data_IF_127772336003
#
_entry.id   IF_127772336003
#
_cell.length_a   1.000
_cell.length_b   1.000
_cell.length_c   1.000
_cell.angle_alpha   90.00
_cell.angle_beta   90.00
_cell.angle_gamma   90.00
#
_symmetry.space_group_name_H-M   'P 1'
#
loop_
_entity.id
_entity.type
_entity.pdbx_description
1 polymer ?
#
# COMPACT_ATOMS: atom_id res chain seq x y z
N UNK A 1 74.32 36.67 8.53
CA UNK A 1 73.62 35.39 9.07
C UNK A 1 72.58 35.82 10.08
N UNK A 2 71.07 36.08 9.14
CA UNK A 2 70.20 36.66 9.76
C UNK A 2 68.99 35.63 10.60
N UNK A 3 68.76 35.52 11.59
CA UNK A 3 67.64 34.82 12.25
C UNK A 3 66.44 35.46 12.18
N UNK A 4 65.17 34.28 11.22
CA UNK A 4 64.17 34.69 10.46
C UNK A 4 63.06 34.90 12.12
N UNK A 5 62.23 35.54 11.19
CA UNK A 5 61.44 35.99 12.55
C UNK A 5 59.98 35.10 12.46
N UNK A 6 59.29 34.61 13.57
CA UNK A 6 58.59 33.82 13.49
C UNK A 6 56.96 34.52 13.35
N UNK A 7 56.67 34.23 12.32
CA UNK A 7 55.30 34.79 12.16
C UNK A 7 54.16 34.03 12.11
N UNK A 8 53.34 34.10 13.52
CA UNK A 8 52.18 33.23 13.60
C UNK A 8 51.11 33.83 13.03
N UNK A 9 50.06 33.17 12.22
CA UNK A 9 48.91 32.97 11.26
C UNK A 9 48.20 31.76 11.72
N UNK A 10 46.93 31.86 12.67
CA UNK A 10 46.09 31.55 12.78
C UNK A 10 44.96 32.02 11.67
N UNK A 11 44.71 30.96 10.24
CA UNK A 11 43.30 31.23 9.68
C UNK A 11 42.83 30.24 9.69
N UNK A 12 41.57 29.92 11.04
CA UNK A 12 40.44 29.22 10.66
C UNK A 12 39.21 29.68 9.36
N UNK A 13 38.96 29.27 8.64
CA UNK A 13 38.04 29.02 7.60
C UNK A 13 37.38 27.70 7.23
N UNK A 14 36.22 28.36 8.17
CA UNK A 14 34.76 27.07 8.49
C UNK A 14 34.61 26.98 7.19
N UNK A 15 34.78 25.25 6.82
CA UNK A 15 34.36 24.69 5.46
C UNK A 15 32.65 24.62 5.42
N UNK A 16 32.36 25.48 4.90
CA UNK A 16 30.26 25.23 5.21
C UNK A 16 29.97 24.18 4.48
N UNK A 17 29.61 22.97 5.11
CA UNK A 17 29.25 21.80 4.61
C UNK A 17 28.04 22.09 4.25
N UNK A 18 27.79 22.05 2.55
CA UNK A 18 26.22 22.01 1.92
C UNK A 18 26.04 20.80 2.55
N UNK A 19 25.41 20.48 3.37
CA UNK A 19 24.50 19.26 3.81
C UNK A 19 23.74 19.69 2.29
N UNK A 20 23.29 19.02 1.67
CA UNK A 20 21.36 18.80 0.90
C UNK A 20 20.59 18.81 2.08
N UNK A 21 19.70 19.58 2.29
CA UNK A 21 18.50 19.25 3.53
C UNK A 21 17.97 18.37 2.46
N UNK A 22 17.93 17.06 2.56
CA UNK A 22 17.45 15.88 1.94
C UNK A 22 15.84 16.62 3.04
N UNK A 23 14.89 17.18 2.42
CA UNK A 23 13.94 17.35 2.92
C UNK A 23 13.22 15.80 2.59
N UNK A 24 13.16 15.24 3.90
CA UNK A 24 12.43 13.93 3.41
C UNK A 24 10.69 14.35 3.23
N UNK A 25 10.72 14.34 1.97
CA UNK A 25 9.16 14.60 1.50
C UNK A 25 8.25 13.54 2.57
N UNK A 26 7.71 14.03 3.57
CA UNK A 26 6.59 13.00 4.27
C UNK A 26 5.22 12.57 2.59
N UNK A 27 5.60 11.92 2.59
CA UNK A 27 4.64 11.44 0.96
C UNK A 27 3.43 11.49 1.08
N UNK A 28 2.49 12.83 1.32
CA UNK A 28 1.43 13.26 1.28
C UNK A 28 1.21 12.48 -0.13
N UNK A 29 -0.04 11.71 0.26
CA UNK A 29 -1.17 10.76 -0.70
C UNK A 29 -1.37 12.02 -2.15
N UNK A 30 -1.00 11.31 -3.31
CA UNK A 30 -1.72 12.50 -4.43
C UNK A 30 -3.43 12.47 -4.42
N UNK A 31 -4.05 13.22 -4.81
CA UNK A 31 -5.52 13.02 -5.24
C UNK A 31 -5.29 12.27 -6.89
N UNK A 32 -6.47 11.34 -6.45
CA UNK A 32 -6.44 10.59 -8.08
C UNK A 32 -8.05 10.23 -7.98
N UNK A 33 -8.53 10.99 -8.83
CA UNK A 33 -10.10 10.11 -9.07
C UNK A 33 -10.13 9.03 -10.09
N UNK A 34 -10.54 8.07 -10.00
CA UNK A 34 -10.95 6.66 -10.45
C UNK A 34 -11.73 6.98 -11.68
N UNK A 35 -11.74 7.33 -13.24
CA UNK A 35 -12.64 7.55 -14.00
C UNK A 35 -13.33 6.68 -13.97
N UNK A 36 -13.86 5.31 -13.89
CA UNK A 36 -14.50 3.89 -14.25
C UNK A 36 -15.42 4.10 -12.89
N UNK A 37 -15.51 4.41 -11.36
CA UNK A 37 -15.54 4.50 -10.34
C UNK A 37 -16.26 6.13 -9.95
N UNK A 38 -15.91 6.74 -10.10
CA UNK A 38 -15.59 8.28 -9.83
C UNK A 38 -15.59 8.42 -8.52
N UNK A 39 -14.63 7.65 -7.94
CA UNK A 39 -14.17 7.92 -6.80
C UNK A 39 -12.66 8.28 -6.40
N UNK A 40 -12.45 9.63 -5.37
CA UNK A 40 -11.30 10.29 -5.44
C UNK A 40 -10.80 9.46 -3.98
N UNK A 41 -9.29 9.14 -4.06
CA UNK A 41 -8.49 8.93 -3.37
C UNK A 41 -7.29 9.39 -3.10
N UNK A 42 -6.80 9.54 -2.15
CA UNK A 42 -4.95 9.84 -1.59
C UNK A 42 -4.44 8.77 -2.12
N UNK A 43 -3.32 8.81 -3.29
CA UNK A 43 -2.53 7.85 -4.04
C UNK A 43 -1.02 7.76 -3.53
N UNK A 44 -0.45 6.71 -3.24
CA UNK A 44 0.99 6.67 -2.94
C UNK A 44 1.66 5.76 -4.52
N UNK A 45 2.24 6.25 -5.36
CA UNK A 45 3.35 5.97 -6.57
C UNK A 45 4.50 5.61 -5.95
N UNK A 46 4.50 4.32 -6.45
CA UNK A 46 5.74 3.18 -5.91
C UNK A 46 6.70 2.59 -7.50
N UNK A 47 7.64 3.02 -7.65
CA UNK A 47 8.46 3.46 -8.63
C UNK A 47 8.90 1.83 -9.17
N UNK A 48 9.37 1.25 -10.16
CA UNK A 48 9.91 -0.05 -10.22
C UNK A 48 10.70 -0.76 -9.04
N UNK A 49 10.43 -2.05 -9.03
CA UNK A 49 11.03 -2.27 -8.07
C UNK A 49 11.11 -3.90 -8.63
N UNK A 50 12.92 -4.09 -8.62
CA UNK A 50 13.63 -5.62 -8.50
C UNK A 50 12.73 -6.30 -9.74
N UNK A 51 12.28 -6.58 -11.01
CA UNK A 51 11.57 -7.16 -12.05
C UNK A 51 10.08 -6.95 -12.16
N UNK A 52 9.50 -6.37 -10.93
CA UNK A 52 8.19 -5.73 -11.01
C UNK A 52 8.24 -4.65 -11.50
N UNK A 53 6.76 -4.06 -11.92
CA UNK A 53 6.67 -2.75 -12.54
C UNK A 53 6.11 -2.15 -11.68
N UNK A 54 5.86 -0.68 -11.83
CA UNK A 54 5.60 0.44 -10.65
C UNK A 54 4.01 -0.33 -9.94
N UNK A 55 3.43 0.06 -8.79
CA UNK A 55 2.60 -0.06 -7.67
C UNK A 55 2.46 1.07 -7.39
N UNK A 56 0.86 1.11 -7.42
CA UNK A 56 -0.02 2.24 -6.93
C UNK A 56 -0.73 1.97 -5.49
N UNK A 57 -0.83 2.33 -4.70
CA UNK A 57 -1.84 2.09 -3.36
C UNK A 57 -2.59 3.13 -3.44
N UNK A 58 -4.22 3.03 -3.39
CA UNK A 58 -4.70 4.64 -2.84
C UNK A 58 -5.71 4.04 -1.72
N UNK A 59 -6.03 4.90 -0.75
CA UNK A 59 -7.31 5.07 0.01
C UNK A 59 -8.32 5.95 -0.01
N UNK A 60 -9.45 5.69 0.45
CA UNK A 60 -10.26 6.59 0.75
C UNK A 60 -11.08 5.87 2.05
N UNK A 61 -11.37 6.57 2.65
CA UNK A 61 -11.84 7.01 4.14
C UNK A 61 -12.99 7.75 4.65
N UNK A 62 -14.07 7.08 5.19
CA UNK A 62 -14.81 7.95 6.09
C UNK A 62 -14.68 9.54 6.57
N UNK A 63 -16.01 10.16 6.41
CA UNK A 63 -15.07 11.59 6.72
C UNK A 63 -14.96 11.82 8.12
N UNK A 64 -15.07 11.22 8.94
CA UNK A 64 -14.82 11.53 10.50
C UNK A 64 -13.25 10.30 10.44
N UNK A 65 -12.91 10.10 9.90
CA UNK A 65 -11.44 8.81 9.78
C UNK A 65 -10.56 9.60 10.97
N UNK A 66 -10.81 11.05 10.34
CA UNK A 66 -9.58 11.90 11.10
C UNK A 66 -9.83 11.92 12.53
N UNK A 67 -10.68 11.60 13.37
CA UNK A 67 -10.99 12.31 14.50
C UNK A 67 -11.21 10.88 15.04
N UNK A 68 -11.90 10.19 14.81
CA UNK A 68 -12.43 8.23 15.27
C UNK A 68 -11.52 7.42 14.10
N UNK A 69 -10.64 6.33 14.40
CA UNK A 69 -10.18 5.65 13.84
C UNK A 69 -11.13 4.75 13.23
N UNK A 70 -11.45 4.41 11.75
CA UNK A 70 -11.81 3.71 11.33
C UNK A 70 -11.72 2.66 11.21
N UNK A 71 -12.95 1.88 10.90
CA UNK A 71 -11.93 0.10 10.98
C UNK A 71 -12.19 -0.15 9.48
N UNK A 72 -12.99 0.56 8.40
CA UNK A 72 -13.07 0.19 7.22
C UNK A 72 -12.57 1.50 6.08
N UNK A 73 -11.94 0.89 4.89
CA UNK A 73 -12.11 1.90 3.24
C UNK A 73 -11.86 1.53 2.35
N UNK A 74 -11.95 2.08 1.55
CA UNK A 74 -12.28 1.32 0.29
C UNK A 74 -10.58 1.85 -0.39
N UNK A 75 -10.02 0.59 -1.14
CA UNK A 75 -8.73 0.61 -1.79
C UNK A 75 -8.70 0.78 -3.16
N UNK A 76 -7.65 1.54 -3.66
CA UNK A 76 -7.24 1.46 -5.11
C UNK A 76 -6.20 0.48 -5.02
N UNK A 77 -5.68 -0.23 -6.03
CA UNK A 77 -4.46 -0.94 -6.25
C UNK A 77 -4.34 -0.85 -7.70
N UNK A 78 -3.11 -0.11 -8.06
CA UNK A 78 -3.09 -0.82 -9.30
C UNK A 78 -1.17 -1.28 -9.81
N UNK A 79 -0.89 -2.34 -10.59
CA UNK A 79 0.04 -3.37 -10.12
C UNK A 79 0.52 -3.53 -11.65
N UNK A 80 1.74 -3.55 -11.69
CA UNK A 80 2.12 -4.14 -12.72
C UNK A 80 3.65 -5.03 -12.54
N UNK A 81 3.55 -6.25 -13.38
CA UNK A 81 2.94 -6.50 -14.80
C UNK A 81 1.31 -7.24 -14.48
N UNK A 82 0.66 -7.05 -15.38
CA UNK A 82 -0.46 -7.87 -15.58
C UNK A 82 -0.96 -9.19 -15.16
N UNK A 83 0.57 -9.46 -15.17
CA UNK A 83 -0.02 -11.14 -14.69
C UNK A 83 0.92 -11.72 -13.42
N UNK A 84 1.93 -10.56 -12.89
CA UNK A 84 1.98 -10.60 -11.61
C UNK A 84 1.17 -10.70 -10.52
N UNK A 85 1.52 -10.48 -9.43
CA UNK A 85 0.84 -9.73 -8.31
C UNK A 85 1.07 -9.07 -7.15
N UNK A 86 0.96 -8.47 -6.61
CA UNK A 86 1.16 -7.03 -5.41
C UNK A 86 0.38 -7.21 -4.18
N UNK A 87 1.07 -6.63 -3.39
CA UNK A 87 -0.26 -6.69 -1.54
C UNK A 87 0.56 -5.42 -0.79
N UNK A 88 -0.35 -5.28 0.05
CA UNK A 88 -0.34 -4.00 0.84
C UNK A 88 -0.13 -4.42 1.96
N UNK A 89 0.69 -4.36 3.04
CA UNK A 89 0.50 -4.26 4.58
C UNK A 89 0.10 -3.19 5.48
N UNK A 90 -1.23 -3.41 6.00
CA UNK A 90 -1.64 -2.37 6.78
C UNK A 90 -1.24 -2.18 8.25
N UNK A 91 0.13 -2.68 8.67
CA UNK A 91 0.54 -2.83 10.00
C UNK A 91 1.83 -2.16 9.54
N UNK A 92 2.44 -1.75 8.30
CA UNK A 92 4.02 -1.80 8.17
C UNK A 92 4.76 -2.74 7.96
N UNK A 93 4.53 -3.88 8.45
CA UNK A 93 5.30 -5.49 8.53
C UNK A 93 4.86 -6.06 7.51
N UNK A 94 5.65 -7.39 7.24
CA UNK A 94 4.72 -8.21 6.12
C UNK A 94 4.31 -9.36 7.72
N UNK A 95 5.11 -9.53 8.96
CA UNK A 95 4.10 -10.15 10.00
C UNK A 95 3.25 -9.48 11.12
N UNK A 96 2.17 -10.24 11.57
CA UNK A 96 1.48 -9.49 12.48
C UNK A 96 0.42 -8.27 12.32
N UNK A 97 0.33 -8.27 11.14
CA UNK A 97 -0.51 -7.18 10.39
C UNK A 97 -1.29 -8.06 8.94
N UNK A 98 -2.33 -7.10 8.83
CA UNK A 98 -3.14 -7.43 7.89
C UNK A 98 -2.69 -7.41 6.34
N UNK A 99 -2.75 -8.22 5.62
CA UNK A 99 -2.32 -7.96 4.34
C UNK A 99 -3.34 -8.52 3.53
N UNK A 100 -3.06 -7.46 2.42
CA UNK A 100 -4.12 -7.38 1.04
C UNK A 100 -3.42 -7.47 0.13
N UNK A 101 -4.08 -8.92 -0.60
CA UNK A 101 -3.05 -9.21 -1.69
C UNK A 101 -3.90 -9.45 -2.96
N UNK A 102 -3.24 -8.48 -4.09
CA UNK A 102 -4.24 -8.63 -5.61
C UNK A 102 -3.27 -9.25 -6.45
N UNK A 103 -3.72 -9.90 -7.65
CA UNK A 103 -3.74 -10.52 -8.88
C UNK A 103 -4.71 -10.43 -9.58
N UNK A 104 -4.40 -10.55 -10.74
CA UNK A 104 -5.09 -10.77 -12.38
C UNK A 104 -4.77 -13.02 -12.74
N UNK A 105 -6.38 -13.36 -12.33
CA UNK A 105 -5.92 -14.83 -13.04
C UNK A 105 -5.63 -14.74 -14.75
N UNK A 106 -5.45 -15.66 -15.36
CA UNK A 106 -5.73 -16.34 -16.70
C UNK A 106 -6.35 -15.91 -17.22
N UNK A 107 -7.59 -15.36 -17.03
CA UNK A 107 -8.69 -15.74 -17.95
C UNK A 107 -9.03 -13.84 -17.51
N UNK A 108 -8.21 -13.07 -17.13
CA UNK A 108 -8.53 -11.54 -16.55
C UNK A 108 -8.99 -11.31 -15.35
N UNK A 109 -9.90 -12.00 -14.58
CA UNK A 109 -10.27 -11.75 -13.68
C UNK A 109 -9.45 -11.03 -12.12
N UNK A 110 -9.44 -10.23 -11.42
CA UNK A 110 -8.49 -9.16 -10.91
C UNK A 110 -8.97 -10.15 -9.18
N UNK A 111 -8.64 -11.33 -9.01
CA UNK A 111 -8.25 -11.04 -7.51
C UNK A 111 -7.78 -10.73 -5.80
N UNK A 112 -8.28 -10.96 -4.99
CA UNK A 112 -8.25 -10.33 -3.79
C UNK A 112 -8.27 -11.31 -2.81
N UNK A 113 -7.34 -11.07 -1.87
CA UNK A 113 -7.24 -12.16 -0.39
C UNK A 113 -6.58 -11.42 0.39
N UNK A 114 -7.36 -11.77 1.40
CA UNK A 114 -7.14 -10.80 2.79
C UNK A 114 -6.17 -12.41 3.53
N UNK A 115 -4.96 -11.61 3.35
CA UNK A 115 -3.91 -13.13 4.45
C UNK A 115 -3.04 -12.63 5.66
N UNK A 116 -2.85 -13.08 6.56
CA UNK A 116 -2.32 -13.26 7.82
C UNK A 116 -0.68 -14.42 7.94
N UNK A 117 0.06 -13.62 8.68
CA UNK A 117 1.41 -14.70 9.59
C UNK A 117 2.15 -14.03 10.53
N UNK A 118 2.41 -14.90 11.09
CA UNK A 118 3.52 -14.49 12.29
C UNK A 118 4.81 -14.80 12.55
N UNK A 119 5.03 -15.14 10.88
CA UNK A 119 6.64 -15.59 10.52
C UNK A 119 6.51 -14.74 9.07
N UNK A 120 7.70 -15.13 8.62
CA UNK A 120 8.39 -14.89 7.09
C UNK A 120 8.42 -16.30 6.52
N UNK A 121 6.85 -16.84 6.43
CA UNK A 121 6.71 -18.08 5.33
C UNK A 121 5.15 -17.47 4.83
N UNK A 122 4.69 -18.64 3.87
CA UNK A 122 3.75 -18.03 2.85
C UNK A 122 2.48 -17.59 3.95
N UNK A 123 1.72 -16.53 3.75
CA UNK A 123 0.59 -15.76 4.45
C UNK A 123 -0.87 -16.76 4.25
N UNK A 124 -0.78 -17.38 5.52
CA UNK A 124 -2.28 -18.03 5.34
C UNK A 124 -3.41 -17.25 5.23
N UNK A 125 -4.51 -17.74 4.84
CA UNK A 125 -6.21 -17.15 4.81
C UNK A 125 -6.03 -15.71 6.33
N UNK A 126 -6.86 -14.78 5.96
CA UNK A 126 -7.22 -14.42 6.98
C UNK A 126 -8.18 -14.92 7.77
N UNK A 127 -8.80 -15.09 8.89
CA UNK A 127 -9.13 -15.65 9.58
C UNK A 127 -10.50 -14.96 10.13
N UNK A 128 -9.94 -13.62 10.44
CA UNK A 128 -11.27 -12.81 11.42
C UNK A 128 -11.91 -11.91 10.66
N UNK A 129 -12.85 -10.83 11.19
CA UNK A 129 -13.93 -10.59 10.72
C UNK A 129 -13.98 -9.33 8.87
N UNK A 130 -12.77 -9.68 8.96
CA UNK A 130 -12.65 -8.55 7.72
C UNK A 130 -12.94 -9.30 6.48
N UNK A 131 -13.83 -8.72 5.70
CA UNK A 131 -14.09 -8.63 4.05
C UNK A 131 -13.54 -7.65 3.48
N UNK A 132 -13.58 -8.40 2.14
CA UNK A 132 -12.74 -7.31 1.44
C UNK A 132 -13.61 -7.65 -0.34
N UNK A 133 -14.05 -6.71 -0.80
CA UNK A 133 -15.68 -6.64 -1.90
C UNK A 133 -15.03 -5.85 -2.79
N UNK A 134 -15.07 -6.67 -4.26
CA UNK A 134 -14.47 -5.47 -5.66
C UNK A 134 -15.49 -4.35 -5.66
N UNK A 135 -15.51 -3.24 -5.90
CA UNK A 135 -15.82 -2.30 -6.90
C UNK A 135 -16.04 -2.13 -8.05
N UNK A 136 -14.72 -2.34 -8.57
CA UNK A 136 -14.41 -2.23 -10.35
C UNK A 136 -12.72 -2.81 -10.19
N UNK A 137 -12.73 -3.53 -11.44
CA UNK A 137 -11.27 -4.10 -11.95
C UNK A 137 -11.22 -4.15 -13.59
N UNK A 138 -10.12 -3.75 -13.80
CA UNK A 138 -9.31 -3.71 -15.42
C UNK A 138 -7.78 -4.38 -15.57
N UNK A 139 -7.95 -5.19 -16.29
CA UNK A 139 -7.16 -5.88 -17.07
C UNK A 139 -6.45 -4.88 -18.23
N UNK A 140 -5.20 -4.76 -17.95
CA UNK A 140 -4.40 -3.64 -19.49
C UNK A 140 -3.50 -4.49 -19.35
N UNK A 141 -3.14 -4.80 -20.73
CA UNK A 141 -1.98 -5.62 -21.72
C UNK A 141 -0.86 -4.87 -22.51
N UNK A 142 -0.18 -5.03 -22.91
CA UNK A 142 0.82 -4.66 -24.21
C UNK A 142 1.68 -3.42 -23.34
N UNK A 143 1.59 -1.96 -23.92
CA UNK A 143 2.38 -1.14 -23.61
C UNK A 143 2.00 -0.39 -22.10
N UNK A 144 0.73 -0.61 -21.83
CA UNK A 144 0.25 -0.29 -20.02
C UNK A 144 -0.26 -1.69 -20.17
N UNK A 145 0.79 -2.22 -19.25
CA UNK A 145 1.08 -4.19 -19.18
C UNK A 145 0.52 -3.55 -17.12
N UNK A 146 -0.68 -4.12 -16.58
CA UNK A 146 -0.85 -3.66 -15.82
C UNK A 146 -2.61 -4.03 -15.43
N UNK A 147 -2.68 -4.13 -14.04
CA UNK A 147 -4.21 -4.53 -13.72
C UNK A 147 -4.71 -3.72 -12.54
N UNK A 148 -5.90 -3.25 -12.52
CA UNK A 148 -6.23 -1.80 -11.33
C UNK A 148 -7.28 -2.97 -10.50
N UNK A 149 -7.87 -2.38 -9.46
CA UNK A 149 -9.03 -2.57 -9.03
C UNK A 149 -8.59 -1.53 -7.89
N UNK A 150 -10.54 -1.14 -7.66
CA UNK A 150 -11.05 -0.96 -6.35
C UNK A 150 -11.92 -2.20 -5.44
N UNK A 151 -11.92 -1.75 -4.25
CA UNK A 151 -12.32 -2.33 -3.65
C UNK A 151 -13.10 -1.35 -2.09
N UNK A 152 -13.57 -2.64 -1.29
CA UNK A 152 -14.20 -1.64 0.27
C UNK A 152 -13.63 -3.38 0.78
N UNK A 153 -12.66 -2.97 2.03
CA UNK A 153 -12.57 -3.47 2.66
C UNK A 153 -12.82 -3.30 4.27
N UNK A 154 -13.74 -3.94 4.25
CA UNK A 154 -14.31 -3.89 5.59
C UNK A 154 -13.63 -4.53 7.21
N UNK A 155 -13.62 -3.65 8.39
CA UNK A 155 -13.08 -4.50 9.50
C UNK A 155 -11.58 -4.67 8.99
N UNK A 156 -11.04 -4.06 8.40
CA UNK A 156 -9.56 -4.30 7.55
C UNK A 156 -8.41 -3.56 8.41
N UNK A 157 -9.17 -2.24 8.95
CA UNK A 157 -7.73 -1.39 9.63
C UNK A 157 -7.87 -1.98 11.21
N UNK A 158 -8.14 -3.17 11.92
CA UNK A 158 -7.81 -3.73 12.71
C UNK A 158 -8.23 -5.30 12.75
N UNK A 159 -7.23 -5.57 13.45
CA UNK A 159 -7.10 -7.33 12.80
C UNK A 159 -6.25 -8.33 14.13
N UNK A 160 -6.90 -9.66 14.29
CA UNK A 160 -6.85 -10.62 15.24
C UNK A 160 -6.90 -11.51 15.23
N UNK A 161 -5.70 -12.50 14.53
CA UNK A 161 -5.33 -14.16 14.65
C UNK A 161 -3.92 -14.49 15.19
N UNK A 162 -4.27 -15.82 15.53
CA UNK A 162 -3.61 -16.38 16.03
C UNK A 162 -2.89 -15.91 17.28
N UNK A 163 -3.47 -15.55 18.27
CA UNK A 163 -2.75 -14.53 19.29
C UNK A 163 -2.62 -13.96 18.85
N UNK A 164 -1.83 -12.90 17.78
CA UNK A 164 -1.80 -11.52 17.65
C UNK A 164 -2.67 -10.54 17.20
N UNK A 165 -2.64 -9.15 17.39
CA UNK A 165 -3.58 -8.11 17.49
C UNK A 165 -2.87 -6.95 16.86
N UNK A 166 -3.80 -6.41 16.03
CA UNK A 166 -2.96 -5.37 15.87
C UNK A 166 -4.23 -4.10 15.29
N UNK A 167 -3.70 -2.97 14.89
CA UNK A 167 -4.95 -1.85 14.24
C UNK A 167 -3.34 -0.82 13.50
N UNK A 168 -4.30 -0.09 12.34
CA UNK A 168 -4.12 1.02 11.62
C UNK A 168 -4.74 2.37 12.27
N UNK A 169 -4.22 2.82 13.11
CA UNK A 169 -5.31 4.39 13.46
C UNK A 169 -4.47 5.49 12.40
N UNK A 170 -6.54 5.69 11.87
CA UNK A 170 -6.43 6.68 11.34
C UNK A 170 -6.77 8.35 11.57
N UNK A 171 -7.16 7.90 12.86
CA UNK A 171 -6.96 9.09 13.39
C UNK A 171 -5.88 9.96 14.11
N UNK A 172 -4.55 9.27 14.09
CA UNK A 172 -3.25 9.94 14.06
C UNK A 172 -2.89 10.46 12.89
N UNK A 173 -3.62 10.79 11.71
CA UNK A 173 -3.14 11.34 10.65
C UNK A 173 -1.86 10.61 10.18
N UNK A 174 -1.30 9.06 9.96
CA UNK A 174 -0.03 8.65 9.78
C UNK A 174 -0.93 7.12 9.60
N UNK A 175 -0.85 6.32 8.37
CA UNK A 175 -0.77 4.90 8.87
C UNK A 175 0.93 4.39 8.19
N UNK A 176 1.32 3.50 8.81
CA UNK A 176 2.78 2.82 8.54
C UNK A 176 1.98 1.90 7.71
N UNK A 177 2.54 1.70 6.56
CA UNK A 177 2.10 1.04 5.45
C UNK A 177 3.59 0.24 4.61
N UNK A 178 3.54 -0.55 4.24
CA UNK A 178 4.51 -1.58 3.53
C UNK A 178 3.63 -2.37 1.82
N UNK A 179 4.84 -2.51 1.03
CA UNK A 179 4.02 -3.21 0.00
C UNK A 179 5.14 -4.39 -0.26
N UNK A 180 4.30 -5.23 -1.18
CA UNK A 180 5.39 -6.05 -1.90
C UNK A 180 4.81 -6.42 -3.29
N UNK A 181 5.70 -6.85 -4.21
CA UNK A 181 5.33 -6.84 -5.45
C UNK A 181 6.27 -8.09 -6.12
N UNK A 182 5.75 -8.71 -7.52
CA UNK A 182 6.35 -9.57 -7.72
C UNK A 182 6.03 -9.90 -9.70
N UNK A 183 6.36 -10.20 -10.33
CA UNK A 183 6.08 -10.09 -11.77
C UNK A 183 5.55 -11.52 -12.36
N UNK A 184 5.56 -12.30 -11.52
CA UNK A 184 4.97 -13.65 -11.61
C UNK A 184 3.69 -13.88 -10.77
N UNK A 185 2.53 -14.14 -10.89
CA UNK A 185 1.42 -13.95 -10.33
C UNK A 185 1.19 -15.54 -9.72
N UNK A 186 0.53 -16.26 -8.93
CA UNK A 186 -0.15 -17.65 -8.21
C UNK A 186 -0.50 -18.04 -9.95
N UNK A 187 -0.63 -19.91 -9.73
CA UNK A 187 -1.28 -20.37 -10.59
C UNK A 187 -2.69 -20.02 -10.48
N UNK A 188 -3.77 -20.72 -11.91
CA UNK A 188 -4.83 -20.48 -11.16
C UNK A 188 -5.73 -21.65 -10.34
N UNK A 189 -6.78 -20.61 -9.73
CA UNK A 189 -7.61 -21.05 -8.24
C UNK A 189 -8.33 -20.57 -7.80
N UNK A 190 -9.17 -20.76 -6.59
CA UNK A 190 -9.23 -19.82 -5.72
C UNK A 190 -8.30 -18.89 -4.80
N UNK A 191 -8.98 -17.17 -4.78
CA UNK A 191 -7.80 -16.57 -4.43
C UNK A 191 -7.10 -17.00 -2.87
N UNK A 192 -8.04 -17.32 -2.14
CA UNK A 192 -7.68 -17.93 -0.82
C UNK A 192 -6.81 -19.35 -0.61
N UNK A 193 -6.63 -20.07 -2.18
CA UNK A 193 -5.88 -21.38 -2.14
C UNK A 193 -4.72 -20.46 -2.62
N UNK A 194 -4.53 -19.74 -3.40
CA UNK A 194 -3.29 -19.16 -3.97
C UNK A 194 -2.18 -19.26 -3.17
N UNK A 195 -1.45 -19.63 -4.17
CA UNK A 195 0.21 -20.13 -3.56
C UNK A 195 1.17 -18.98 -4.21
N UNK A 196 1.80 -17.98 -3.47
CA UNK A 196 2.32 -17.03 -3.56
C UNK A 196 3.86 -17.38 -4.09
N UNK A 197 5.04 -17.19 -4.85
CA UNK A 197 6.25 -17.05 -4.70
C UNK A 197 6.80 -16.05 -3.54
N UNK A 198 8.02 -15.75 -2.60
CA UNK A 198 8.31 -14.68 -2.30
C UNK A 198 8.49 -13.33 -3.93
N UNK A 199 7.87 -12.25 -2.66
CA UNK A 199 8.26 -11.12 -3.77
C UNK A 199 9.45 -10.91 -4.19
N UNK A 200 9.42 -10.38 -5.44
CA UNK A 200 10.68 -9.58 -5.65
C UNK A 200 11.02 -8.14 -5.33
N UNK A 201 10.31 -7.19 -5.40
CA UNK A 201 10.63 -5.54 -4.55
C UNK A 201 9.32 -5.59 -3.32
N UNK A 202 9.83 -5.19 -2.35
CA UNK A 202 8.68 -5.03 -1.04
C UNK A 202 9.17 -3.14 -0.56
N UNK A 203 8.84 -2.79 0.06
CA UNK A 203 9.16 -1.28 0.86
C UNK A 203 8.18 -1.26 1.58
N UNK A 204 8.76 0.06 2.71
CA UNK A 204 7.55 0.44 4.09
C UNK A 204 7.31 2.28 3.30
N UNK A 205 6.37 2.56 3.98
CA UNK A 205 6.48 4.02 3.62
C UNK A 205 5.29 4.76 4.58
N UNK A 206 4.87 5.94 5.42
CA UNK A 206 4.10 6.57 6.11
C UNK A 206 3.30 7.16 5.37
N UNK A 207 1.61 6.78 5.19
CA UNK A 207 0.84 7.39 4.80
C UNK A 207 0.24 8.19 5.09
N UNK A 208 0.51 9.36 5.25
CA UNK A 208 -0.39 10.67 5.63
C UNK A 208 -1.83 10.84 4.94
N UNK A 209 -2.42 10.43 6.39
CA UNK A 209 -4.50 10.68 6.75
C UNK A 209 -4.26 12.13 6.26
N UNK A 210 -4.87 13.00 5.44
CA UNK A 210 -5.03 13.95 5.57
C UNK A 210 -6.36 14.60 4.77
N UNK A 211 -6.95 15.77 4.62
CA UNK A 211 -8.64 15.89 3.91
C UNK A 211 -8.61 15.42 2.83
N UNK A 212 -7.71 15.05 1.84
CA UNK A 212 -7.70 14.35 0.78
C UNK A 212 -7.99 12.77 0.81
N UNK A 213 -7.74 12.50 1.92
CA UNK A 213 -7.98 10.72 2.26
C UNK A 213 -9.46 10.87 3.00
N UNK A 214 -10.14 11.48 3.40
CA UNK A 214 -11.53 11.45 3.91
C UNK A 214 -12.72 11.75 3.22
N UNK A 215 -14.28 11.49 2.98
CA UNK A 215 -14.57 11.88 2.07
C UNK A 215 -16.03 11.66 2.86
N UNK A 216 -16.85 12.98 2.76
CA UNK A 216 -18.73 12.98 3.03
C UNK A 216 -19.74 12.09 2.01
N UNK A 217 -18.70 11.82 1.00
CA UNK A 217 -19.49 10.62 -0.13
C UNK A 217 -18.90 9.57 -0.03
N UNK A 218 -18.01 9.04 0.98
CA UNK A 218 -17.50 7.68 1.72
C UNK A 218 -19.19 6.63 1.47
N UNK A 219 -19.62 6.48 2.19
CA UNK A 219 -21.07 5.88 2.21
C UNK A 219 -21.73 5.38 0.76
N UNK A 220 -21.47 6.60 -0.13
CA UNK A 220 -22.53 6.22 -1.33
C UNK A 220 -21.26 5.68 -2.19
N UNK A 221 -19.90 5.75 -1.81
CA UNK A 221 -18.54 4.66 -2.45
C UNK A 221 -18.71 3.52 -2.44
N UNK A 222 -18.78 3.09 -0.91
CA UNK A 222 -18.90 1.56 0.03
C UNK A 222 -20.07 1.08 -0.43
N UNK A 223 -21.06 1.92 -0.91
CA UNK A 223 -22.35 1.22 -1.28
C UNK A 223 -21.97 0.69 -2.84
N UNK A 224 -21.19 0.53 -3.54
CA UNK A 224 -20.67 0.63 -4.51
C UNK A 224 -20.47 -0.92 -4.93
N UNK A 225 -19.60 -1.21 -3.42
CA UNK A 225 -19.40 -2.62 -3.52
C UNK A 225 -20.25 -3.88 -3.68
N UNK A 226 -19.59 -5.06 -4.33
CA UNK A 226 -20.55 -6.22 -4.51
C UNK A 226 -20.75 -6.80 -3.40
N UNK A 227 -21.82 -7.87 -3.48
CA UNK A 227 -22.69 -8.29 -2.10
C UNK A 227 -21.48 -9.42 -1.85
N UNK A 228 -20.96 -9.89 -3.14
CA UNK A 228 -19.68 -11.60 -2.90
C UNK A 228 -18.52 -11.04 -2.63
N UNK A 229 -17.97 -10.93 -1.76
CA UNK A 229 -16.59 -11.11 -1.56
C UNK A 229 -15.30 -11.54 -2.23
N UNK A 230 -14.78 -10.66 -2.29
CA UNK A 230 -13.82 -11.29 -3.89
C UNK A 230 -13.13 -12.14 -3.57
N UNK A 231 -12.84 -12.80 -2.64
CA UNK A 231 -12.30 -13.74 -1.73
C UNK A 231 -13.08 -15.70 -2.57
N UNK A 232 -13.80 -15.46 -3.00
CA UNK A 232 -15.11 -16.47 -3.49
C UNK A 232 -13.89 -16.93 -4.74
N UNK A 233 -14.08 -18.67 -4.63
CA UNK A 233 -14.82 -18.89 -6.22
C UNK A 233 -15.67 -18.51 -6.79
#
# INVERSE_FOLDING_TARGET
>A
MMPFTNITLALCAIMSTLLPLVQAQAPEGTPYTDPKTNITFSTWEIGETSGAGPFTFGLALPSNALQTDATEFIGYMKCAPSNGWCGVSLGGAMTNSLLVVAYADQKGNVKRSLRFTTEYTLPGVYEGNATISPIASEVKSGSEDSFTTVFRCQECLRWAQNGTEGAAATSSGNLDLAFAVAAEGPEDGCADEARFRKHSGQGTWVGFVDNTTVSDSYEKWAGKAETVPGGGC
#
